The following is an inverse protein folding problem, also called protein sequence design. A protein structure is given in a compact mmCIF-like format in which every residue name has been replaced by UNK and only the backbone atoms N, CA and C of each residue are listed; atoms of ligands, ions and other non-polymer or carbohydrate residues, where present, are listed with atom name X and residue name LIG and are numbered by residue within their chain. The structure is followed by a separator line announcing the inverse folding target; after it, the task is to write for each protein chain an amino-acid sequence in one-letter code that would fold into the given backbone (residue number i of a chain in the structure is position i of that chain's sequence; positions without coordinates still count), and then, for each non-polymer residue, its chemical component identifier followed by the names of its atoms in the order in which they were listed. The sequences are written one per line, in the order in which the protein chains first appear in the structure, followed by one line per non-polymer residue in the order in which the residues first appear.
data_IF_798256832719
#
_entry.id   IF_798256832719
#
_cell.length_a   1.000
_cell.length_b   1.000
_cell.length_c   1.000
_cell.angle_alpha   90.00
_cell.angle_beta   90.00
_cell.angle_gamma   90.00
#
_symmetry.space_group_name_H-M   'P 1'
#
loop_
_entity.id
_entity.type
_entity.pdbx_description
1 polymer ?
#
# COMPACT_ATOMS: atom_id res chain seq x y z
N UNK A 1 -13.51 18.39 4.59
CA UNK A 1 -13.33 16.53 4.43
C UNK A 1 -12.30 15.92 4.71
N UNK A 2 -11.65 15.47 5.83
CA UNK A 2 -10.40 15.10 5.86
C UNK A 2 -10.72 13.55 4.87
N UNK A 3 -10.03 13.60 3.67
CA UNK A 3 -10.52 12.13 3.35
C UNK A 3 -8.81 11.50 3.57
N UNK A 4 -8.63 11.09 4.88
CA UNK A 4 -7.76 10.73 5.41
C UNK A 4 -8.33 9.36 6.04
N UNK A 5 -7.35 7.73 5.28
CA UNK A 5 -7.96 6.81 5.71
C UNK A 5 -7.56 6.85 6.64
N UNK A 6 -8.48 5.73 7.52
CA UNK A 6 -8.34 5.50 8.97
C UNK A 6 -7.41 4.11 9.16
N UNK A 7 -6.84 3.63 10.00
CA UNK A 7 -5.52 2.59 10.14
C UNK A 7 -5.82 1.18 9.64
N UNK A 8 -7.55 0.37 9.20
CA UNK A 8 -7.91 -0.71 9.13
C UNK A 8 -8.21 -0.16 7.30
N UNK A 9 -8.02 0.66 6.87
CA UNK A 9 -8.07 1.02 5.16
C UNK A 9 -9.45 1.34 4.71
N UNK A 10 -10.55 2.20 6.11
CA UNK A 10 -11.49 2.49 5.52
C UNK A 10 -11.43 4.16 4.98
N UNK A 11 -12.51 4.91 3.99
CA UNK A 11 -12.64 6.21 3.96
C UNK A 11 -13.69 6.50 4.13
N UNK A 12 -14.45 6.70 5.47
CA UNK A 12 -15.73 6.54 6.02
C UNK A 12 -16.26 5.44 5.95
N UNK A 13 -17.37 4.96 5.12
CA UNK A 13 -18.37 3.57 5.33
C UNK A 13 -17.72 2.68 3.99
N UNK A 14 -16.70 2.88 3.32
CA UNK A 14 -16.08 2.35 2.00
C UNK A 14 -14.77 1.40 2.29
N UNK A 15 -14.42 0.73 1.89
CA UNK A 15 -12.66 0.55 2.02
C UNK A 15 -12.80 -0.89 2.84
N UNK A 16 -11.62 -1.00 3.80
CA UNK A 16 -11.14 -2.00 4.35
C UNK A 16 -10.84 -3.33 3.85
N UNK A 17 -10.48 -4.29 4.30
CA UNK A 17 -10.08 -5.21 3.90
C UNK A 17 -10.79 -6.48 4.33
N UNK A 18 -12.04 -6.84 3.30
CA UNK A 18 -12.68 -8.07 3.42
C UNK A 18 -12.36 -9.22 2.69
N UNK A 19 -11.13 -9.67 3.17
CA UNK A 19 -10.78 -10.66 2.72
C UNK A 19 -10.22 -12.32 3.19
N UNK A 20 -10.07 -13.59 2.47
CA UNK A 20 -10.08 -14.56 3.22
C UNK A 20 -8.91 -14.97 3.80
N UNK A 21 -8.91 -15.75 5.01
CA UNK A 21 -7.92 -16.20 5.85
C UNK A 21 -6.56 -16.44 5.23
N UNK A 22 -6.58 -16.92 4.39
CA UNK A 22 -5.20 -17.36 2.87
C UNK A 22 -4.52 -15.97 2.65
N UNK A 23 -5.26 -15.20 2.57
CA UNK A 23 -4.48 -13.50 1.81
C UNK A 23 -4.04 -13.09 2.94
N UNK A 24 -4.57 -13.55 4.40
CA UNK A 24 -4.43 -11.89 5.31
C UNK A 24 -2.66 -11.82 5.40
N UNK A 25 -2.14 -12.99 5.54
CA UNK A 25 -0.52 -12.96 5.68
C UNK A 25 0.01 -12.08 4.37
N UNK A 26 -0.34 -12.61 3.29
CA UNK A 26 0.06 -11.74 1.91
C UNK A 26 0.18 -9.91 2.02
N UNK A 27 -1.07 -9.97 2.66
CA UNK A 27 -1.33 -8.22 2.54
C UNK A 27 -1.21 -7.54 3.47
N UNK A 28 -1.06 -8.59 4.89
CA UNK A 28 -0.12 -8.28 5.82
C UNK A 28 1.41 -7.69 5.77
N UNK A 29 1.94 -8.59 5.16
CA UNK A 29 3.44 -8.75 4.43
C UNK A 29 4.06 -7.57 3.52
N UNK A 30 2.30 -7.59 2.79
CA UNK A 30 2.59 -6.14 1.91
C UNK A 30 2.40 -4.83 2.81
N UNK A 31 1.71 -4.57 3.21
CA UNK A 31 1.37 -3.38 3.66
C UNK A 31 2.27 -2.84 4.62
N UNK A 32 3.24 -3.38 5.45
CA UNK A 32 4.83 -3.35 6.15
C UNK A 32 5.76 -3.24 5.13
N UNK A 33 5.57 -3.92 4.20
CA UNK A 33 6.68 -3.80 3.02
C UNK A 33 6.22 -2.31 2.34
N UNK A 34 5.51 -2.17 2.05
CA UNK A 34 5.18 -0.73 1.09
C UNK A 34 5.62 0.18 1.25
N UNK A 35 5.28 0.80 2.90
CA UNK A 35 5.71 2.06 3.03
C UNK A 35 7.56 2.30 2.54
N UNK A 36 8.30 1.36 3.31
CA UNK A 36 10.00 1.18 2.93
C UNK A 36 9.84 1.14 1.73
N UNK A 37 9.66 0.47 0.79
CA UNK A 37 10.02 -0.01 -0.62
C UNK A 37 9.31 1.56 -1.26
N UNK A 38 8.59 2.29 -1.11
CA UNK A 38 8.14 3.43 -1.76
C UNK A 38 8.83 4.74 -1.14
N UNK A 39 9.60 4.67 0.12
CA UNK A 39 10.43 5.28 0.22
C UNK A 39 12.12 5.11 -0.23
N UNK A 40 12.10 4.00 -0.38
CA UNK A 40 13.73 3.57 -1.01
C UNK A 40 14.21 4.07 -2.41
N UNK A 41 14.91 5.31 -2.48
CA UNK A 41 15.58 5.47 -3.08
C UNK A 41 15.97 4.55 -4.88
N UNK A 42 16.17 3.47 -4.19
CA UNK A 42 16.73 2.99 -5.72
C UNK A 42 15.44 2.39 -6.64
N UNK A 43 14.47 2.33 -5.99
CA UNK A 43 13.21 1.96 -6.33
C UNK A 43 12.33 2.91 -7.16
N UNK A 44 12.51 4.45 -6.38
CA UNK A 44 12.24 5.32 -6.71
C UNK A 44 12.78 5.89 -8.25
N UNK A 45 14.06 5.38 -7.93
CA UNK A 45 15.36 5.77 -9.19
C UNK A 45 14.62 4.94 -10.57
N UNK A 46 14.81 3.50 -10.42
CA UNK A 46 14.21 2.48 -11.17
C UNK A 46 13.10 2.74 -11.83
N UNK A 47 11.81 2.86 -11.26
CA UNK A 47 10.42 3.46 -11.41
C UNK A 47 10.96 4.77 -12.19
N UNK A 48 11.33 5.59 -11.95
CA UNK A 48 11.33 6.70 -12.91
C UNK A 48 11.80 6.78 -14.17
N UNK A 49 12.86 5.82 -14.09
CA UNK A 49 13.12 5.27 -15.17
C UNK A 49 12.58 4.69 -16.33
N UNK A 50 12.00 3.72 -15.78
CA UNK A 50 10.71 2.48 -16.18
C UNK A 50 9.56 3.61 -17.09
N UNK A 51 9.26 4.73 -16.24
CA UNK A 51 8.16 5.58 -17.21
C UNK A 51 8.51 6.08 -18.13
N UNK A 52 9.85 6.62 -18.60
CA UNK A 52 10.47 7.41 -19.20
C UNK A 52 11.04 6.81 -20.92
N UNK A 53 11.05 5.32 -20.26
CA UNK A 53 11.45 3.98 -21.32
C UNK A 53 10.09 3.81 -22.26
#
# INVERSE_FOLDING_TARGET
MDYLVDQNGYYGEFGGAYIPEILHKCVEDLRNTYLEVLQSEDFKQKFRQLLRD
#
